data_IF_307373592077
#
_entry.id   IF_307373592077
#
_cell.length_a   1.000
_cell.length_b   1.000
_cell.length_c   1.000
_cell.angle_alpha   90.00
_cell.angle_beta   90.00
_cell.angle_gamma   90.00
#
_symmetry.space_group_name_H-M   'P 1'
#
loop_
_entity.id
_entity.type
_entity.pdbx_description
1 polymer ?
#
# COMPACT_ATOMS: atom_id res chain seq x y z
N UNK A 1 -1.67 4.87 -18.67
CA UNK A 1 -2.65 3.43 -17.50
C UNK A 1 -2.91 4.24 -16.67
N UNK A 2 -3.81 3.90 -15.68
CA UNK A 2 -4.13 4.67 -14.50
C UNK A 2 -3.57 3.58 -13.83
N UNK A 3 -2.36 4.13 -12.63
CA UNK A 3 -1.99 2.74 -11.78
C UNK A 3 -2.62 2.69 -10.82
N UNK A 4 -3.96 3.25 -10.94
CA UNK A 4 -5.23 3.14 -9.57
C UNK A 4 -5.45 1.26 -9.49
N UNK A 5 -5.93 0.76 -8.55
CA UNK A 5 -6.36 -0.39 -8.28
C UNK A 5 -7.84 -0.03 -8.91
N UNK A 6 -8.30 -1.54 -9.25
CA UNK A 6 -9.70 -1.42 -10.05
C UNK A 6 -10.08 -2.62 -9.93
N UNK A 7 -11.21 -2.47 -9.22
CA UNK A 7 -12.25 -3.67 -8.16
C UNK A 7 -12.51 -4.53 -10.06
N UNK A 8 -13.02 -4.08 -11.04
CA UNK A 8 -13.47 -4.39 -11.97
C UNK A 8 -12.27 -5.75 -12.92
N UNK A 9 -10.87 -5.57 -12.24
CA UNK A 9 -10.18 -6.21 -12.45
C UNK A 9 -9.99 -7.89 -11.97
N UNK A 10 -10.95 -7.31 -10.90
CA UNK A 10 -11.41 -8.95 -10.26
C UNK A 10 -12.45 -9.73 -10.84
N UNK A 11 -13.83 -9.08 -10.77
CA UNK A 11 -14.92 -9.27 -11.58
C UNK A 11 -15.33 -8.48 -12.32
N UNK A 12 -16.26 -8.90 -13.28
CA UNK A 12 -17.10 -7.98 -14.33
C UNK A 12 -17.67 -6.92 -13.25
N UNK A 13 -18.66 -7.87 -12.18
CA UNK A 13 -19.67 -7.08 -11.48
C UNK A 13 -18.65 -6.79 -10.24
N UNK A 14 -17.42 -6.81 -10.10
CA UNK A 14 -17.15 -6.59 -8.18
C UNK A 14 -16.89 -4.60 -8.41
N UNK A 15 -17.88 -4.65 -7.22
CA UNK A 15 -18.02 -2.76 -6.43
C UNK A 15 -17.25 -2.73 -5.03
N UNK A 16 -17.05 -1.51 -5.01
CA UNK A 16 -16.39 -0.81 -3.96
C UNK A 16 -17.07 -1.34 -2.81
N UNK A 17 -18.04 -1.62 -2.48
CA UNK A 17 -18.71 -2.02 -1.25
C UNK A 17 -18.97 -3.53 -1.45
N UNK A 18 -18.39 -4.52 -2.49
CA UNK A 18 -18.74 -6.00 -1.81
C UNK A 18 -17.17 -6.27 -0.88
N UNK A 19 -15.85 -5.60 -1.63
CA UNK A 19 -14.56 -5.63 -0.60
C UNK A 19 -14.65 -5.34 0.28
N UNK A 20 -15.20 -3.99 0.63
CA UNK A 20 -14.86 -2.99 1.96
C UNK A 20 -15.41 -3.42 3.41
N UNK A 21 -15.86 -5.24 3.58
CA UNK A 21 -15.77 -5.67 4.80
C UNK A 21 -14.47 -6.70 5.10
N UNK A 22 -14.25 -6.90 3.51
CA UNK A 22 -13.23 -8.18 3.73
C UNK A 22 -11.52 -7.15 3.31
N UNK A 23 -11.71 -5.67 3.29
CA UNK A 23 -10.92 -4.41 3.39
C UNK A 23 -10.60 -4.48 4.76
N UNK A 24 -11.43 -4.18 5.32
CA UNK A 24 -11.73 -3.68 6.75
C UNK A 24 -11.08 -4.69 7.95
N UNK A 25 -11.77 -5.94 7.69
CA UNK A 25 -11.13 -7.30 8.27
C UNK A 25 -9.66 -7.68 7.93
N UNK A 26 -9.38 -7.49 6.77
CA UNK A 26 -7.22 -7.48 7.09
C UNK A 26 -6.99 -6.32 7.85
N UNK A 27 -7.24 -4.76 7.73
CA UNK A 27 -7.01 -3.92 8.37
C UNK A 27 -7.02 -4.29 9.85
N UNK A 28 -8.13 -4.39 10.35
CA UNK A 28 -8.22 -5.56 11.85
C UNK A 28 -7.42 -6.39 12.14
N UNK A 29 -7.07 -7.16 11.47
CA UNK A 29 -6.39 -8.34 11.77
C UNK A 29 -4.37 -7.97 11.70
N UNK A 30 -4.56 -7.11 11.06
CA UNK A 30 -3.25 -6.06 11.11
C UNK A 30 -1.85 -6.70 9.69
N UNK A 31 -3.08 -7.64 8.80
CA UNK A 31 -2.15 -7.89 7.59
C UNK A 31 -1.94 -6.85 6.52
N UNK A 32 -2.26 -6.07 6.70
CA UNK A 32 -2.23 -4.72 5.84
C UNK A 32 -2.32 -3.53 6.77
N UNK A 33 -1.78 -2.95 5.55
CA UNK A 33 -1.72 -1.39 6.19
C UNK A 33 -2.25 -0.33 5.13
N UNK A 34 -3.22 0.43 5.87
CA UNK A 34 -3.59 1.60 4.47
C UNK A 34 -2.75 2.91 5.36
N UNK A 35 -2.40 3.45 3.95
CA UNK A 35 -1.87 5.09 3.93
C UNK A 35 -3.04 5.67 3.37
N UNK A 36 -3.32 7.24 4.03
CA UNK A 36 -3.91 8.05 2.93
C UNK A 36 -3.60 8.83 1.99
N UNK A 37 -3.79 8.99 0.80
CA UNK A 37 -3.37 9.97 0.15
C UNK A 37 -3.35 11.28 0.10
N UNK A 38 -2.86 12.59 0.46
CA UNK A 38 -3.05 14.07 0.77
C UNK A 38 -2.46 14.47 -0.69
N UNK A 39 -3.87 15.20 -0.94
CA UNK A 39 -4.02 16.55 -2.02
C UNK A 39 -2.91 17.62 -2.46
N UNK A 40 -2.95 18.30 -0.59
CA UNK A 40 -1.76 19.19 -0.59
C UNK A 40 -0.63 18.28 1.09
N UNK A 41 0.18 19.10 1.11
CA UNK A 41 0.99 18.61 2.39
C UNK A 41 1.07 19.98 3.01
N UNK A 42 -0.34 20.08 3.66
CA UNK A 42 -0.46 21.07 4.58
C UNK A 42 -0.94 20.78 5.87
N UNK A 43 -0.51 21.90 7.27
CA UNK A 43 -0.86 21.54 8.27
C UNK A 43 -2.50 21.87 8.61
N UNK A 44 -3.11 21.25 9.30
CA UNK A 44 -3.05 19.50 9.77
C UNK A 44 -3.39 18.78 8.34
N UNK A 45 -2.39 18.11 8.33
CA UNK A 45 -2.42 16.75 7.07
C UNK A 45 -3.81 16.28 6.85
N UNK A 46 -4.58 16.11 7.78
CA UNK A 46 -6.01 15.61 7.88
C UNK A 46 -7.02 16.33 6.99
N UNK A 47 -6.90 17.79 6.67
CA UNK A 47 -7.86 18.54 6.02
C UNK A 47 -7.36 18.30 4.38
N UNK A 48 -6.90 17.65 4.43
CA UNK A 48 -6.25 17.38 3.10
C UNK A 48 -5.98 16.11 2.43
N UNK A 49 -6.44 15.06 3.20
CA UNK A 49 -7.04 13.76 2.42
C UNK A 49 -7.81 13.85 1.62
N UNK A 50 -7.86 12.41 0.96
CA UNK A 50 -8.65 12.26 -0.41
C UNK A 50 -9.57 11.02 0.20
N UNK A 51 -10.59 10.92 0.44
CA UNK A 51 -10.68 9.43 0.98
C UNK A 51 -11.25 8.65 -0.21
N UNK A 52 -11.33 8.74 -1.71
CA UNK A 52 -11.51 7.86 -2.42
C UNK A 52 -9.68 7.15 -3.32
N UNK A 53 -8.77 7.87 -2.81
CA UNK A 53 -7.53 7.82 -2.70
C UNK A 53 -6.85 6.65 -1.50
N UNK A 54 -6.04 5.54 -1.80
CA UNK A 54 -5.62 5.53 -0.59
C UNK A 54 -4.23 4.20 -1.43
N UNK A 55 -2.81 3.89 -0.60
CA UNK A 55 -1.97 2.85 -0.27
C UNK A 55 -2.31 1.46 0.43
N UNK A 56 -2.23 0.70 0.14
CA UNK A 56 -2.15 -0.53 0.90
C UNK A 56 -0.90 -1.34 0.97
N UNK A 57 -0.43 -1.11 1.69
CA UNK A 57 0.94 -1.66 2.31
C UNK A 57 0.65 -3.23 3.46
N UNK A 58 1.25 -4.72 2.44
CA UNK A 58 1.56 -6.01 3.65
C UNK A 58 2.04 -5.12 4.98
N UNK A 59 1.89 -6.45 5.67
CA UNK A 59 2.56 -6.18 7.30
C UNK A 59 4.11 -6.11 7.38
N UNK A 60 4.22 -7.50 6.11
CA UNK A 60 5.46 -8.00 5.88
C UNK A 60 6.67 -7.55 4.84
N UNK A 61 8.10 -7.23 5.20
CA UNK A 61 8.70 -6.80 3.89
C UNK A 61 8.75 -8.35 2.48
N UNK A 62 9.28 -9.03 4.02
CA UNK A 62 10.00 -10.37 3.36
C UNK A 62 8.87 -10.78 2.42
N UNK A 63 7.26 -10.96 2.60
CA UNK A 63 6.63 -11.72 1.83
C UNK A 63 6.15 -10.53 0.75
N UNK A 64 6.23 -9.09 0.89
CA UNK A 64 6.15 -8.26 -0.44
C UNK A 64 7.68 -8.78 -1.30
N UNK A 65 8.79 -8.75 -0.98
CA UNK A 65 9.67 -9.09 -1.58
C UNK A 65 9.46 -10.19 -2.63
N UNK A 66 8.86 -11.48 -1.42
CA UNK A 66 8.88 -12.54 -2.16
C UNK A 66 7.48 -12.74 -3.53
N UNK A 67 6.12 -11.77 -2.95
CA UNK A 67 5.49 -11.50 -4.05
C UNK A 67 6.03 -10.30 -5.29
N UNK A 68 7.00 -9.77 -4.95
CA UNK A 68 7.87 -9.32 -5.85
C UNK A 68 8.57 -9.77 -6.98
N UNK A 69 9.03 -10.94 -6.30
CA UNK A 69 9.74 -12.37 -6.96
C UNK A 69 11.84 -11.51 -6.72
N UNK A 70 11.63 -10.57 -5.81
CA UNK A 70 13.13 -10.05 -5.84
C UNK A 70 13.88 -11.56 -5.31
N UNK A 71 15.03 -11.75 -6.24
CA UNK A 71 15.67 -13.36 -5.40
C UNK A 71 17.06 -12.34 -4.78
N UNK A 72 17.22 -12.93 -4.20
CA UNK A 72 18.69 -12.92 -2.86
C UNK A 72 20.18 -12.02 -3.99
N UNK A 73 19.80 -12.69 -4.54
CA UNK A 73 20.93 -11.92 -5.54
C UNK A 73 21.05 -10.57 -6.07
N UNK A 74 19.51 -10.48 -6.54
CA UNK A 74 19.07 -8.92 -7.19
C UNK A 74 19.38 -7.88 -5.71
N UNK A 75 19.03 -8.90 -4.89
CA UNK A 75 19.34 -7.37 -3.27
C UNK A 75 20.69 -7.17 -3.28
N UNK A 76 21.61 -8.25 -3.35
CA UNK A 76 23.28 -8.02 -3.12
C UNK A 76 24.21 -7.45 -4.03
N UNK A 77 23.26 -7.87 -5.67
CA UNK A 77 23.81 -7.10 -6.46
C UNK A 77 23.01 -5.42 -6.68
N UNK A 78 22.28 -5.41 -5.91
CA UNK A 78 21.43 -3.84 -5.87
C UNK A 78 20.98 -3.33 -6.96
N UNK A 79 20.40 -3.93 -7.82
CA UNK A 79 20.10 -4.53 -8.92
C UNK A 79 18.18 -4.34 -8.92
N UNK A 80 17.87 -3.53 -8.15
CA UNK A 80 16.74 -3.15 -7.46
C UNK A 80 16.07 -1.68 -7.46
N UNK A 81 16.63 -1.23 -8.99
CA UNK A 81 16.08 0.53 -8.95
C UNK A 81 15.00 0.73 -9.14
N UNK A 82 14.21 -0.46 -10.22
CA UNK A 82 12.40 0.57 -9.86
C UNK A 82 11.52 0.04 -8.85
N UNK A 83 12.01 -0.90 -7.82
CA UNK A 83 11.69 -1.11 -6.40
C UNK A 83 11.62 -0.41 -5.08
N UNK A 84 13.11 0.34 -5.39
CA UNK A 84 13.78 0.66 -4.13
C UNK A 84 12.77 1.33 -3.62
N UNK A 85 12.09 2.41 -4.32
CA UNK A 85 11.00 3.47 -3.71
C UNK A 85 9.85 2.87 -3.00
N UNK A 86 9.00 2.02 -4.00
CA UNK A 86 8.17 0.83 -3.16
C UNK A 86 8.66 0.67 -1.68
N UNK A 87 10.00 -0.10 -1.70
CA UNK A 87 10.16 -0.87 -0.32
C UNK A 87 10.33 0.15 0.16
N UNK A 88 11.54 1.70 0.15
CA UNK A 88 11.51 2.35 0.77
C UNK A 88 9.97 2.65 1.53
N UNK A 89 8.98 3.54 0.66
CA UNK A 89 7.60 3.49 1.21
C UNK A 89 7.29 2.94 2.73
N UNK A 90 6.87 1.53 1.90
CA UNK A 90 6.65 0.01 2.79
C UNK A 90 7.27 0.38 4.22
N UNK A 91 8.63 0.46 4.05
CA UNK A 91 9.60 0.34 5.50
C UNK A 91 9.22 1.95 6.52
N UNK A 92 9.04 3.01 5.39
CA UNK A 92 8.51 3.84 6.52
C UNK A 92 6.87 3.64 6.73
N UNK A 93 6.47 3.39 6.52
CA UNK A 93 4.79 2.97 6.83
C UNK A 93 4.75 1.63 8.05
N UNK A 94 5.94 1.08 7.89
CA UNK A 94 6.07 0.20 9.33
C UNK A 94 6.82 0.56 10.39
N UNK A 95 7.87 1.31 10.30
CA UNK A 95 8.60 2.22 11.28
C UNK A 95 7.74 3.21 11.95
N UNK A 96 7.07 4.52 11.44
CA UNK A 96 6.46 5.41 11.46
C UNK A 96 5.43 5.43 12.32
N UNK A 97 4.65 4.04 11.79
CA UNK A 97 3.18 3.81 11.63
C UNK A 97 2.07 4.32 10.64
N UNK A 98 1.38 4.14 9.57
CA UNK A 98 0.79 4.35 8.88
C UNK A 98 -0.46 5.11 9.73
N UNK A 99 -0.14 6.20 10.80
CA UNK A 99 -1.15 6.30 11.83
C UNK A 99 -0.88 8.06 11.79
N UNK A 100 -1.48 8.81 11.05
CA UNK A 100 -1.38 10.04 11.30
C UNK A 100 -2.89 10.71 12.26
N UNK A 101 -2.47 10.19 13.73
CA UNK A 101 -3.52 10.76 14.56
C UNK A 101 -2.90 12.17 15.34
#
# INVERSE_FOLDING_TARGET
>A
MSNKFQYGKISSTARKRDYETALNWLLSSTMVHKSVILNKVEIPPLGFVIDDHFKLYLSDTGILLNMLQVKYNDIILDNLLQYKGIIAEKLCCNTVGCKFE
#
